data_IF_952501008301
#
_entry.id   IF_952501008301
#
_cell.length_a   1.000
_cell.length_b   1.000
_cell.length_c   1.000
_cell.angle_alpha   90.00
_cell.angle_beta   90.00
_cell.angle_gamma   90.00
#
_symmetry.space_group_name_H-M   'P 1'
#
loop_
_entity.id
_entity.type
_entity.pdbx_description
1 polymer ?
#
# COMPACT_ATOMS: atom_id res chain seq x y z
N UNK A 1 1.91 5.46 -15.90
CA UNK A 1 1.17 5.05 -16.87
C UNK A 1 -0.04 6.01 -16.38
N UNK A 2 -0.82 6.67 -16.87
CA UNK A 2 -1.65 7.78 -16.38
C UNK A 2 -3.73 7.11 -17.38
N UNK A 3 -3.98 6.13 -16.18
CA UNK A 3 -5.19 5.45 -16.36
C UNK A 3 -6.01 6.54 -16.68
N UNK A 4 -7.03 6.73 -17.75
CA UNK A 4 -8.28 7.75 -17.30
C UNK A 4 -8.87 7.37 -17.17
N UNK A 5 -9.34 6.19 -16.28
CA UNK A 5 -10.13 5.53 -15.82
C UNK A 5 -10.31 4.58 -14.98
N UNK A 6 -10.48 4.59 -13.71
CA UNK A 6 -10.10 4.30 -12.78
C UNK A 6 -10.88 2.13 -13.07
N UNK A 7 -11.76 1.99 -13.97
CA UNK A 7 -12.17 0.82 -14.60
C UNK A 7 -10.97 0.28 -15.33
N UNK A 8 -10.01 0.93 -15.85
CA UNK A 8 -8.93 0.49 -16.56
C UNK A 8 -8.11 -0.23 -16.08
N UNK A 9 -8.06 0.64 -14.37
CA UNK A 9 -6.95 0.77 -13.57
C UNK A 9 -7.12 -0.60 -12.99
N UNK A 10 -8.28 -0.85 -12.26
CA UNK A 10 -8.95 -2.38 -11.60
C UNK A 10 -8.41 -3.29 -12.69
N UNK A 11 -8.93 -3.20 -13.64
CA UNK A 11 -8.59 -4.34 -15.07
C UNK A 11 -7.39 -4.79 -15.36
N UNK A 12 -6.58 -3.88 -15.24
CA UNK A 12 -5.23 -3.85 -15.62
C UNK A 12 -4.70 -4.29 -14.47
N UNK A 13 -4.72 -4.07 -13.19
CA UNK A 13 -4.22 -4.92 -11.91
C UNK A 13 -5.10 -6.03 -11.34
N UNK A 14 -6.01 -6.40 -12.11
CA UNK A 14 -6.64 -8.01 -12.01
C UNK A 14 -6.35 -9.03 -12.77
N UNK A 15 -5.40 -7.91 -14.03
CA UNK A 15 -4.48 -9.19 -14.90
C UNK A 15 -3.45 -9.36 -14.73
N UNK A 16 -2.66 -8.52 -13.59
CA UNK A 16 -1.43 -9.06 -13.14
C UNK A 16 -1.79 -9.87 -11.74
N UNK A 17 -2.33 -10.61 -11.65
CA UNK A 17 -2.78 -11.37 -10.85
C UNK A 17 -2.50 -10.94 -9.52
N UNK A 18 -2.90 -9.79 -8.67
CA UNK A 18 -2.60 -9.41 -7.65
C UNK A 18 -3.59 -9.78 -6.82
N UNK A 19 -3.10 -10.04 -5.13
CA UNK A 19 -4.65 -9.96 -4.26
C UNK A 19 -5.29 -8.86 -4.17
N UNK A 20 -6.65 -9.01 -3.48
CA UNK A 20 -7.34 -7.76 -3.45
C UNK A 20 -7.09 -6.71 -2.80
N UNK A 21 -6.39 -7.19 -1.33
CA UNK A 21 -5.73 -6.26 -0.33
C UNK A 21 -4.69 -5.46 -1.08
N UNK A 22 -3.89 -6.51 -1.72
CA UNK A 22 -2.35 -5.82 -2.34
C UNK A 22 -3.30 -4.25 -3.36
N UNK A 23 -3.80 -4.44 -4.53
CA UNK A 23 -5.25 -3.99 -4.89
C UNK A 23 -5.54 -2.47 -4.45
N UNK A 24 -5.86 -2.66 -3.19
CA UNK A 24 -6.91 -1.63 -2.23
C UNK A 24 -5.40 -1.06 -1.54
N UNK A 25 -4.42 -1.73 -1.40
CA UNK A 25 -3.29 -0.48 -0.97
C UNK A 25 -3.13 0.54 -2.18
N UNK A 26 -2.61 -0.34 -3.23
CA UNK A 26 -2.31 0.45 -4.25
C UNK A 26 -3.19 1.50 -4.89
N UNK A 27 -4.42 1.28 -4.69
CA UNK A 27 -5.76 2.23 -5.17
C UNK A 27 -6.08 3.27 -4.00
N UNK A 28 -5.72 3.02 -2.77
CA UNK A 28 -6.22 3.80 -1.69
C UNK A 28 -7.74 3.46 -1.84
N UNK A 29 -8.05 2.06 -1.38
CA UNK A 29 -9.29 2.02 -1.29
C UNK A 29 -9.66 0.81 -0.45
N UNK A 30 -10.77 0.76 0.38
CA UNK A 30 -10.92 -0.55 0.87
C UNK A 30 -11.51 -1.90 0.29
N UNK A 31 -10.40 -3.02 0.87
CA UNK A 31 -10.23 -4.31 0.28
C UNK A 31 -11.37 -4.95 -0.63
N UNK A 32 -13.23 -4.81 0.20
CA UNK A 32 -14.21 -4.75 0.10
C UNK A 32 -14.96 -4.61 -1.19
N UNK A 33 -14.27 -3.14 -1.50
CA UNK A 33 -14.73 -2.41 -2.90
C UNK A 33 -13.85 -3.18 -4.56
N UNK A 34 -12.32 -3.69 -4.11
CA UNK A 34 -11.57 -4.13 -4.94
C UNK A 34 -12.68 -5.43 -5.13
N UNK A 35 -12.86 -6.41 -4.15
CA UNK A 35 -13.80 -7.71 -4.49
C UNK A 35 -14.75 -7.73 -5.22
N UNK A 36 -16.00 -6.22 -4.94
CA UNK A 36 -17.03 -5.63 -5.83
C UNK A 36 -16.37 -5.55 -7.28
N UNK A 37 -15.13 -4.38 -7.81
CA UNK A 37 -14.28 -4.29 -8.65
C UNK A 37 -14.25 -5.87 -9.30
N UNK A 38 -13.81 -6.39 -8.96
CA UNK A 38 -13.21 -7.86 -9.54
C UNK A 38 -14.84 -8.49 -9.92
N UNK A 39 -15.37 -8.63 -9.34
CA UNK A 39 -17.03 -9.26 -9.54
C UNK A 39 -17.37 -8.70 -11.00
N UNK A 40 -17.39 -7.54 -10.60
CA UNK A 40 -18.06 -6.27 -11.49
C UNK A 40 -17.43 -6.29 -12.81
N UNK A 41 -16.07 -6.13 -13.39
CA UNK A 41 -15.32 -5.90 -14.03
C UNK A 41 -14.28 -7.29 -14.79
N UNK A 42 -13.81 -8.14 -13.81
CA UNK A 42 -12.96 -9.32 -14.45
C UNK A 42 -13.93 -10.38 -14.33
N UNK A 43 -14.83 -10.65 -13.26
CA UNK A 43 -15.60 -12.39 -13.94
C UNK A 43 -16.10 -12.43 -15.50
N UNK A 44 -16.30 -10.80 -15.61
CA UNK A 44 -17.49 -11.27 -16.81
C UNK A 44 -17.05 -11.42 -18.47
N UNK A 45 -15.47 -11.63 -18.36
CA UNK A 45 -15.22 -11.90 -20.06
C UNK A 45 -14.03 -12.74 -20.41
N UNK A 46 -13.08 -13.62 -19.36
CA UNK A 46 -12.36 -14.15 -19.60
C UNK A 46 -12.52 -15.58 -19.82
N UNK A 47 -13.42 -16.27 -20.98
CA UNK A 47 -13.15 -17.69 -20.75
C UNK A 47 -12.06 -17.86 -21.49
N UNK A 48 -11.05 -17.60 -21.47
CA UNK A 48 -9.35 -17.46 -22.49
C UNK A 48 -8.33 -17.36 -21.20
N UNK A 49 -7.91 -18.95 -21.40
CA UNK A 49 -6.67 -19.08 -20.36
C UNK A 49 -7.47 -20.07 -19.03
N UNK A 50 -7.75 -20.68 -19.11
CA UNK A 50 -8.12 -22.22 -18.58
C UNK A 50 -5.91 -22.23 -17.81
N UNK A 51 -5.95 -22.55 -17.13
CA UNK A 51 -4.85 -22.38 -16.34
C UNK A 51 -4.72 -23.91 -17.07
N UNK A 52 -3.76 -24.14 -17.82
CA UNK A 52 -3.38 -25.22 -17.76
C UNK A 52 -2.22 -25.51 -16.54
N UNK A 53 -3.02 -25.94 -15.80
CA UNK A 53 -2.12 -26.93 -14.82
C UNK A 53 -0.83 -28.08 -15.41
N UNK A 54 0.57 -27.37 -15.73
CA UNK A 54 0.83 -28.95 -16.35
C UNK A 54 1.32 -29.88 -15.05
N UNK A 55 0.96 -30.87 -14.72
CA UNK A 55 1.33 -31.91 -14.21
C UNK A 55 2.93 -31.97 -14.02
N UNK A 56 3.16 -31.92 -12.94
CA UNK A 56 4.66 -31.99 -12.67
C UNK A 56 5.37 -33.01 -12.22
N UNK A 57 4.72 -34.12 -13.34
CA UNK A 57 5.01 -35.41 -13.37
C UNK A 57 5.25 -35.92 -15.07
N UNK A 58 6.08 -34.98 -15.96
CA UNK A 58 6.71 -35.58 -17.16
C UNK A 58 7.68 -35.74 -17.31
N UNK A 59 8.29 -37.35 -16.85
CA UNK A 59 9.53 -37.48 -16.92
C UNK A 59 10.23 -37.17 -17.92
N UNK A 60 12.16 -36.24 -17.91
CA UNK A 60 13.15 -36.49 -19.25
C UNK A 60 12.48 -37.19 -20.42
N UNK A 61 11.71 -37.25 -20.93
CA UNK A 61 12.19 -37.91 -22.35
C UNK A 61 12.59 -36.96 -22.95
N UNK A 62 14.18 -37.16 -23.51
CA UNK A 62 14.99 -36.70 -24.05
C UNK A 62 14.81 -36.53 -25.73
N UNK A 63 14.26 -35.74 -25.90
CA UNK A 63 13.60 -35.51 -27.09
C UNK A 63 14.70 -35.88 -28.01
N UNK A 64 14.71 -36.26 -29.09
CA UNK A 64 15.66 -36.74 -29.56
C UNK A 64 16.31 -35.44 -30.43
N UNK A 65 17.35 -35.49 -30.46
CA UNK A 65 18.15 -34.25 -31.10
C UNK A 65 17.90 -34.08 -32.46
N UNK A 66 16.39 -33.66 -33.14
CA UNK A 66 15.93 -33.88 -34.20
C UNK A 66 16.74 -32.80 -35.16
N UNK A 67 17.58 -32.97 -36.35
CA UNK A 67 18.27 -31.93 -37.17
C UNK A 67 17.36 -30.79 -37.53
N UNK A 68 17.43 -29.42 -36.51
CA UNK A 68 16.95 -28.59 -36.81
C UNK A 68 17.30 -28.26 -38.49
N UNK A 69 16.15 -28.52 -39.20
CA UNK A 69 16.13 -27.95 -40.54
C UNK A 69 15.57 -26.46 -40.69
N UNK A 70 16.11 -25.29 -40.62
CA UNK A 70 16.13 -24.34 -40.18
C UNK A 70 14.83 -22.90 -41.26
N UNK A 71 14.00 -23.28 -42.19
CA UNK A 71 13.20 -23.09 -42.41
C UNK A 71 11.82 -23.42 -42.98
N UNK A 72 11.07 -23.69 -41.79
CA UNK A 72 9.52 -23.84 -41.66
C UNK A 72 8.86 -22.64 -41.22
N UNK A 73 7.78 -21.83 -41.70
CA UNK A 73 7.92 -20.73 -41.01
C UNK A 73 6.92 -20.96 -40.04
N UNK A 74 6.32 -22.04 -39.60
CA UNK A 74 5.70 -22.65 -38.69
C UNK A 74 6.53 -22.77 -37.60
N UNK A 75 7.81 -22.74 -37.44
CA UNK A 75 8.65 -23.31 -36.74
C UNK A 75 9.19 -22.00 -35.95
N UNK A 76 9.36 -20.89 -36.84
CA UNK A 76 9.65 -19.83 -36.41
C UNK A 76 9.05 -18.82 -35.72
N UNK A 77 7.41 -19.26 -36.03
CA UNK A 77 6.37 -18.71 -35.28
C UNK A 77 6.03 -18.84 -33.51
N UNK A 78 6.42 -20.49 -33.97
CA UNK A 78 6.27 -21.25 -32.54
C UNK A 78 7.19 -20.42 -31.42
N UNK A 79 8.72 -20.46 -32.07
CA UNK A 79 9.66 -20.00 -31.47
C UNK A 79 9.68 -18.54 -30.97
N UNK A 80 9.19 -17.79 -31.94
CA UNK A 80 8.79 -16.21 -31.52
C UNK A 80 8.21 -16.23 -30.36
N UNK A 81 6.62 -16.94 -30.83
CA UNK A 81 5.48 -17.42 -29.69
C UNK A 81 6.26 -17.41 -28.10
N UNK A 82 7.24 -18.32 -28.15
CA UNK A 82 7.60 -19.76 -26.89
C UNK A 82 8.31 -17.93 -26.29
N UNK A 83 9.37 -17.32 -27.43
CA UNK A 83 10.51 -16.09 -26.47
C UNK A 83 9.38 -15.23 -26.05
N UNK A 84 8.16 -14.69 -26.86
CA UNK A 84 7.23 -13.67 -26.37
C UNK A 84 6.68 -13.84 -24.86
N UNK A 85 6.47 -14.81 -24.53
CA UNK A 85 5.86 -15.77 -23.57
C UNK A 85 6.92 -15.06 -22.36
N UNK A 86 8.09 -16.03 -22.56
CA UNK A 86 9.49 -16.11 -21.46
C UNK A 86 9.09 -14.57 -21.61
N UNK A 87 9.73 -13.44 -22.20
CA UNK A 87 9.73 -12.28 -22.01
C UNK A 87 8.35 -11.70 -21.33
N UNK A 88 7.22 -11.92 -21.64
CA UNK A 88 5.78 -11.38 -20.60
C UNK A 88 6.20 -12.04 -19.33
N UNK A 89 6.32 -13.17 -19.16
CA UNK A 89 6.37 -13.83 -17.77
C UNK A 89 7.71 -12.91 -16.73
N UNK A 90 9.12 -12.89 -17.49
CA UNK A 90 10.03 -12.11 -17.18
C UNK A 90 9.58 -10.37 -16.68
N UNK A 91 8.98 -10.14 -17.29
CA UNK A 91 8.28 -8.94 -17.67
C UNK A 91 7.36 -8.75 -16.02
N UNK A 92 6.65 -9.26 -15.92
CA UNK A 92 5.86 -9.62 -14.77
C UNK A 92 6.17 -10.10 -13.91
N UNK A 93 7.07 -10.76 -13.41
CA UNK A 93 8.06 -11.33 -12.48
C UNK A 93 8.67 -9.76 -11.91
N UNK A 94 9.48 -9.29 -13.09
CA UNK A 94 9.96 -7.65 -12.53
C UNK A 94 8.90 -7.12 -11.91
N UNK A 95 7.98 -6.85 -12.36
CA UNK A 95 6.95 -5.97 -11.52
C UNK A 95 6.50 -6.40 -10.49
N UNK A 96 6.12 -7.96 -10.22
CA UNK A 96 5.79 -8.36 -9.02
C UNK A 96 6.97 -7.84 -7.81
N UNK A 97 8.54 -8.43 -8.04
CA UNK A 97 9.39 -8.23 -7.16
C UNK A 97 9.31 -6.67 -6.70
N UNK A 98 9.36 -5.53 -7.94
CA UNK A 98 8.99 -3.79 -7.94
C UNK A 98 8.25 -3.83 -6.66
N UNK A 99 6.78 -4.10 -6.59
CA UNK A 99 5.67 -3.66 -6.13
C UNK A 99 5.74 -4.54 -4.62
N UNK A 100 6.70 -5.99 -4.34
CA UNK A 100 7.06 -6.33 -3.28
C UNK A 100 7.75 -5.63 -2.67
N UNK A 101 8.70 -5.28 -3.15
CA UNK A 101 10.09 -4.55 -2.48
C UNK A 101 9.14 -3.03 -1.95
N UNK A 102 8.68 -2.38 -2.95
CA UNK A 102 7.94 -1.07 -2.47
C UNK A 102 6.73 -1.39 -1.19
N UNK A 103 6.27 -2.15 -1.18
CA UNK A 103 5.19 -2.59 0.31
C UNK A 103 6.28 -2.95 1.07
N UNK A 104 7.29 -3.53 1.34
CA UNK A 104 8.37 -4.03 2.48
C UNK A 104 8.65 -2.62 2.83
N UNK A 105 9.29 -1.49 1.78
CA UNK A 105 9.39 -0.06 2.14
C UNK A 105 8.88 0.63 2.87
N UNK A 106 7.33 0.64 2.56
CA UNK A 106 6.04 1.24 3.47
C UNK A 106 5.79 0.85 4.40
N UNK A 107 5.81 -0.62 4.86
CA UNK A 107 5.29 -1.60 6.04
C UNK A 107 6.92 -0.97 6.72
N UNK A 108 8.19 -0.75 6.47
CA UNK A 108 9.15 -1.04 7.21
C UNK A 108 9.12 0.56 8.23
N UNK A 109 8.85 1.86 6.61
CA UNK A 109 9.02 3.30 7.29
C UNK A 109 7.48 3.21 8.07
N UNK A 110 6.49 2.88 8.22
CA UNK A 110 5.22 2.89 9.07
C UNK A 110 5.53 2.18 10.38
N UNK A 111 6.69 0.92 10.62
CA UNK A 111 6.60 0.79 11.96
C UNK A 111 8.01 1.95 12.55
N UNK A 112 9.47 2.15 11.64
CA UNK A 112 9.75 3.42 12.34
C UNK A 112 8.82 4.38 12.72
N UNK A 113 7.91 5.25 12.28
CA UNK A 113 7.44 6.51 12.33
C UNK A 113 6.28 6.06 13.40
N UNK A 114 5.91 4.86 13.44
CA UNK A 114 5.20 4.48 14.49
C UNK A 114 5.90 4.02 16.17
N UNK A 115 6.98 4.06 16.19
CA UNK A 115 8.08 4.23 17.11
C UNK A 115 8.69 5.77 17.32
N UNK A 116 8.93 6.28 16.60
CA UNK A 116 8.95 7.90 16.39
C UNK A 116 8.19 8.52 17.25
N UNK A 117 6.69 8.36 16.68
CA UNK A 117 5.55 8.77 16.87
C UNK A 117 5.39 7.96 18.58
N UNK A 118 5.86 7.35 19.40
CA UNK A 118 5.42 6.44 20.20
C UNK A 118 5.22 6.92 21.69
N UNK A 119 6.44 8.30 21.54
CA UNK A 119 6.42 9.11 22.93
C UNK A 119 4.95 10.31 22.95
N UNK A 120 4.92 10.78 22.17
CA UNK A 120 3.55 11.95 21.60
C UNK A 120 2.39 11.49 21.48
N UNK A 121 2.18 10.36 21.10
CA UNK A 121 1.02 9.70 21.12
C UNK A 121 0.37 9.20 22.56
N UNK A 122 1.65 8.69 23.36
CA UNK A 122 1.49 8.52 24.54
C UNK A 122 0.96 10.07 25.59
N UNK A 123 1.32 10.70 25.39
CA UNK A 123 1.52 11.86 25.86
C UNK A 123 0.46 12.92 25.35
N UNK A 124 -0.28 12.79 24.07
CA UNK A 124 -1.55 13.00 24.32
C UNK A 124 -2.69 12.60 24.40
N UNK A 125 -2.58 10.71 24.79
CA UNK A 125 -3.63 9.87 25.48
C UNK A 125 -4.05 10.67 26.98
N UNK A 126 -2.64 10.69 27.47
CA UNK A 126 -2.84 10.98 29.17
C UNK A 126 -3.33 12.23 29.17
N UNK A 127 -2.88 13.15 28.39
CA UNK A 127 -3.99 14.44 27.90
C UNK A 127 -5.30 14.55 27.95
N UNK A 128 -5.52 13.84 27.00
CA UNK A 128 -6.92 12.86 26.75
C UNK A 128 -7.64 12.80 28.06
N UNK A 129 -7.42 11.87 28.89
CA UNK A 129 -7.65 11.15 29.91
C UNK A 129 -7.70 12.30 30.98
N UNK A 130 -6.83 13.35 30.65
CA UNK A 130 -6.70 14.76 32.18
C UNK A 130 -7.93 15.73 31.59
N UNK A 131 -8.14 15.87 30.38
CA UNK A 131 -9.58 16.78 29.63
C UNK A 131 -10.75 16.26 30.04
N UNK A 132 -10.76 14.84 29.66
CA UNK A 132 -12.00 14.12 30.12
C UNK A 132 -12.25 14.08 31.72
N UNK A 133 -11.28 13.74 32.37
CA UNK A 133 -11.72 14.32 34.24
C UNK A 133 -11.83 15.50 34.13
N UNK A 134 -11.31 15.97 33.62
CA UNK A 134 -11.63 17.75 33.86
C UNK A 134 -12.98 18.26 33.90
N UNK A 135 -13.72 17.49 32.64
CA UNK A 135 -14.89 18.23 31.73
C UNK A 135 -16.00 17.44 32.80
N UNK A 136 -15.62 16.18 33.06
CA UNK A 136 -16.64 15.30 34.03
C UNK A 136 -16.82 15.91 35.62
N UNK A 137 -15.66 16.51 36.17
CA UNK A 137 -15.91 17.05 37.64
C UNK A 137 -16.62 18.66 37.21
N UNK A 138 -16.45 19.39 35.96
CA UNK A 138 -17.37 20.34 35.55
C UNK A 138 -18.48 20.06 35.54
N UNK A 139 -19.41 18.83 34.68
CA UNK A 139 -20.37 18.71 34.28
C UNK A 139 -21.03 18.27 35.59
N UNK A 140 -20.16 17.70 36.91
CA UNK A 140 -21.18 17.20 38.29
C UNK A 140 -20.68 18.23 38.99
N UNK A 141 -19.73 19.48 39.22
CA UNK A 141 -20.53 20.51 39.84
C UNK A 141 -21.44 21.94 39.60
N UNK A 142 -21.68 21.67 38.05
CA UNK A 142 -22.74 22.16 37.45
C UNK A 142 -24.06 21.88 37.84
N UNK A 143 -24.69 19.88 37.83
CA UNK A 143 -25.33 19.75 38.60
C UNK A 143 -25.73 19.56 39.46
N UNK A 144 -24.97 20.05 40.44
CA UNK A 144 -24.57 20.61 42.04
C UNK A 144 -25.40 21.87 42.53
N UNK A 145 -25.39 22.77 41.43
CA UNK A 145 -25.69 24.01 41.40
C UNK A 145 -25.05 24.90 41.82
N UNK A 146 -23.84 24.55 41.90
CA UNK A 146 -22.55 25.19 42.28
C UNK A 146 -22.49 26.05 40.95
N UNK A 147 -21.91 27.38 41.14
CA UNK A 147 -21.88 28.03 39.89
C UNK A 147 -20.34 27.97 39.38
N UNK A 148 -19.79 27.92 38.13
CA UNK A 148 -18.86 27.43 37.26
C UNK A 148 -17.81 27.39 38.23
N UNK A 149 -17.08 26.53 38.20
CA UNK A 149 -15.82 26.64 38.87
C UNK A 149 -14.50 27.21 37.88
N UNK A 150 -14.51 28.74 37.63
CA UNK A 150 -13.30 29.47 37.28
C UNK A 150 -12.21 29.03 36.91
N UNK A 151 -11.61 28.12 37.87
CA UNK A 151 -10.73 27.89 38.37
C UNK A 151 -10.13 26.25 37.28
N UNK A 152 -11.39 25.55 37.33
CA UNK A 152 -11.29 23.93 36.29
C UNK A 152 -11.60 24.62 35.25
N UNK A 153 -12.58 25.79 34.40
CA UNK A 153 -12.61 26.57 33.07
C UNK A 153 -10.99 26.72 32.72
N UNK A 154 -10.40 27.34 33.40
CA UNK A 154 -9.29 27.98 33.08
C UNK A 154 -7.70 26.91 32.97
N UNK A 155 -8.51 26.04 33.79
CA UNK A 155 -7.20 24.50 34.08
C UNK A 155 -7.90 23.75 32.44
N UNK A 156 -9.09 23.70 32.64
CA UNK A 156 -9.22 22.95 30.83
C UNK A 156 -9.18 23.79 30.01
N UNK A 157 -9.07 24.90 29.86
CA UNK A 157 -8.94 25.74 28.85
C UNK A 157 -7.14 25.49 28.66
N UNK A 158 -5.83 25.92 29.29
CA UNK A 158 -5.05 25.22 29.37
C UNK A 158 -4.63 23.39 28.35
N UNK A 159 -5.24 23.26 29.43
CA UNK A 159 -5.34 22.15 28.85
C UNK A 159 -5.34 21.15 27.61
N UNK A 160 -6.49 22.06 27.10
CA UNK A 160 -6.96 21.97 25.54
C UNK A 160 -5.70 22.13 24.65
N UNK A 161 -5.17 23.81 25.10
CA UNK A 161 -4.08 24.39 24.33
C UNK A 161 -3.04 23.54 24.52
N UNK A 162 -2.60 23.08 25.43
CA UNK A 162 -1.43 22.06 25.75
C UNK A 162 -2.11 20.43 24.14
N UNK A 163 -3.00 20.07 24.22
CA UNK A 163 -3.55 18.87 23.58
C UNK A 163 -3.33 19.81 21.96
N UNK A 164 -3.65 20.84 21.57
CA UNK A 164 -3.55 21.47 20.30
C UNK A 164 -2.02 21.68 19.94
N UNK A 165 -0.82 22.30 20.78
CA UNK A 165 0.53 22.36 20.18
C UNK A 165 1.01 20.90 20.28
N UNK A 166 0.46 19.79 21.18
CA UNK A 166 1.06 18.36 20.72
C UNK A 166 0.67 17.57 19.42
N UNK A 167 -0.43 18.23 18.94
CA UNK A 167 -1.16 18.07 17.65
C UNK A 167 -0.28 18.23 16.66
N UNK A 168 0.13 19.85 16.66
CA UNK A 168 0.69 20.36 16.07
C UNK A 168 2.18 19.79 15.47
N UNK A 169 3.01 19.60 16.85
CA UNK A 169 4.31 18.70 17.55
C UNK A 169 4.31 17.43 16.59
N UNK A 170 2.82 16.94 16.64
CA UNK A 170 2.87 15.38 15.69
C UNK A 170 2.61 15.35 14.39
N UNK A 171 2.08 16.52 13.91
CA UNK A 171 1.84 16.87 12.49
C UNK A 171 3.53 17.19 11.62
N UNK A 172 4.19 17.87 12.65
CA UNK A 172 5.56 18.46 11.95
C UNK A 172 6.19 17.14 12.17
N UNK A 173 6.53 16.31 13.32
CA UNK A 173 7.17 14.84 13.11
C UNK A 173 7.04 13.94 11.88
N UNK A 174 5.61 14.06 11.71
CA UNK A 174 4.78 12.91 10.89
C UNK A 174 5.48 13.64 9.44
N UNK A 175 5.31 14.83 9.05
CA UNK A 175 6.00 15.32 7.70
C UNK A 175 7.21 15.49 7.66
N UNK A 176 8.26 15.12 8.58
CA UNK A 176 9.81 15.18 9.00
C UNK A 176 9.88 14.09 8.53
N UNK A 177 9.15 13.32 9.13
CA UNK A 177 9.70 11.55 8.79
C UNK A 177 9.29 11.54 7.41
N UNK A 178 8.54 11.46 6.70
CA UNK A 178 8.13 10.97 5.47
C UNK A 178 8.65 12.18 4.33
N UNK A 179 9.34 13.37 4.95
CA UNK A 179 10.17 14.25 3.63
C UNK A 179 11.75 13.12 4.08
N UNK A 180 12.14 12.96 5.00
CA UNK A 180 13.95 12.45 5.40
C UNK A 180 13.74 10.60 4.63
N UNK A 181 12.69 10.50 4.43
CA UNK A 181 12.65 8.85 3.88
C UNK A 181 12.66 8.76 2.48
N UNK A 182 11.75 10.41 1.49
CA UNK A 182 11.65 10.56 0.64
C UNK A 182 12.77 11.42 -0.33
N UNK A 183 13.53 11.88 0.47
CA UNK A 183 14.93 12.44 0.19
C UNK A 183 16.17 11.07 -0.06
N UNK A 184 15.98 10.13 0.75
CA UNK A 184 17.15 9.69 0.76
C UNK A 184 16.48 8.67 -0.26
N UNK A 185 15.21 8.03 -0.59
CA UNK A 185 15.10 7.41 -1.56
C UNK A 185 15.55 7.63 -3.13
N UNK A 186 15.17 9.05 -2.90
CA UNK A 186 15.85 9.75 -3.88
C UNK A 186 17.27 9.79 -3.99
N UNK A 187 17.87 9.95 -3.32
CA UNK A 187 19.38 9.88 -3.33
C UNK A 187 19.71 8.21 -3.73
N UNK A 188 19.18 7.03 -3.16
CA UNK A 188 18.93 5.57 -3.71
C UNK A 188 19.10 5.74 -5.41
N UNK A 189 17.85 6.10 -5.97
CA UNK A 189 17.35 6.08 -7.38
C UNK A 189 18.56 6.76 -8.31
N UNK A 190 18.97 7.99 -7.81
CA UNK A 190 19.58 8.86 -8.32
C UNK A 190 21.22 8.13 -8.22
N UNK A 191 21.64 7.50 -7.43
CA UNK A 191 22.96 7.00 -7.37
C UNK A 191 22.75 5.11 -8.64
N UNK A 192 21.60 5.16 -8.63
CA UNK A 192 21.58 3.73 -9.96
C UNK A 192 21.35 4.90 -11.20
N UNK A 193 21.17 5.76 -11.44
CA UNK A 193 20.91 6.45 -12.67
C UNK A 193 19.15 6.23 -13.09
N UNK A 194 18.62 5.66 -11.97
CA UNK A 194 16.34 5.68 -12.05
C UNK A 194 16.61 6.70 -11.54
N UNK A 195 15.64 7.54 -12.69
CA UNK A 195 15.03 8.99 -12.80
C UNK A 195 13.40 8.29 -12.20
N UNK A 196 13.09 9.42 -10.63
CA UNK A 196 11.94 9.28 -11.21
C UNK A 196 11.24 10.66 -11.79
N UNK A 197 10.45 9.90 -12.48
CA UNK A 197 9.54 11.05 -13.54
C UNK A 197 8.62 11.27 -13.07
#
# INVERSE_FOLDING_TARGET
>A
MIFKNRKEEYIFLFKKGLKDLDIAQILGVGEAFVAKARNKYFKSNDSVCKRNSFPSNLTVESISKESFNGDNFDNLVLLATKKACELENTKNETERLFYEIVCSFIDSHNKYKNLSLKSIRKDTLILDLKISKLQSKLDSSKKRGFKGDENLEIELAAKIKEKEDLEKQLFNICMREDYDALVKLKSVLSGKNLKLE
#
